data_IF_305059302643
#
_entry.id   IF_305059302643
#
_cell.length_a   1.000
_cell.length_b   1.000
_cell.length_c   1.000
_cell.angle_alpha   90.00
_cell.angle_beta   90.00
_cell.angle_gamma   90.00
#
_symmetry.space_group_name_H-M   'P 1'
#
loop_
_entity.id
_entity.type
_entity.pdbx_description
1 polymer ?
#
# COMPACT_ATOMS: atom_id res chain seq x y z
N UNK A 1 13.01 -29.12 12.79
CA UNK A 1 12.42 -27.95 12.99
C UNK A 1 12.06 -27.18 11.74
N UNK A 2 11.18 -26.43 11.99
CA UNK A 2 10.27 -26.46 10.79
C UNK A 2 11.11 -25.30 9.81
N UNK A 3 10.60 -25.13 8.56
CA UNK A 3 11.70 -24.09 8.03
C UNK A 3 10.46 -23.20 7.30
N UNK A 4 10.55 -21.41 7.38
CA UNK A 4 10.41 -20.36 6.91
C UNK A 4 10.80 -19.77 5.57
N UNK A 5 9.63 -19.14 4.49
CA UNK A 5 9.36 -18.21 4.03
C UNK A 5 9.18 -17.51 4.11
N UNK A 6 10.01 -16.25 3.81
CA UNK A 6 9.75 -14.72 3.63
C UNK A 6 9.56 -14.31 1.94
N UNK A 7 8.18 -13.86 1.41
CA UNK A 7 8.40 -13.43 0.36
C UNK A 7 8.94 -12.04 0.23
N UNK A 8 10.32 -11.35 -0.66
CA UNK A 8 10.63 -9.94 -0.65
C UNK A 8 10.22 -9.91 -2.17
N UNK A 9 8.77 -9.85 -2.75
CA UNK A 9 8.87 -9.22 -3.94
C UNK A 9 7.43 -8.53 -3.94
N UNK A 10 7.68 -7.14 -4.97
CA UNK A 10 6.52 -6.24 -5.12
C UNK A 10 5.54 -6.96 -5.89
N UNK A 11 3.84 -6.44 -5.53
CA UNK A 11 2.79 -7.01 -5.92
C UNK A 11 2.36 -6.03 -7.37
N UNK A 12 1.49 -6.28 -8.03
CA UNK A 12 1.19 -6.26 -9.17
C UNK A 12 0.72 -5.03 -9.25
N UNK A 13 1.05 -3.62 -8.95
CA UNK A 13 0.39 -2.59 -8.84
C UNK A 13 -0.99 -1.95 -8.72
N UNK A 14 -2.12 -2.38 -8.31
CA UNK A 14 -3.38 -2.01 -8.27
C UNK A 14 -4.27 -3.14 -9.57
N UNK A 15 -3.73 -4.43 -9.50
CA UNK A 15 -3.96 -5.59 -10.27
C UNK A 15 -3.87 -7.05 -9.27
N UNK A 16 -5.15 -6.89 -8.78
CA UNK A 16 -5.49 -7.91 -8.10
C UNK A 16 -5.41 -9.48 -8.96
N UNK A 17 -5.58 -9.56 -9.99
CA UNK A 17 -5.64 -10.72 -10.54
C UNK A 17 -3.70 -11.18 -10.38
N UNK A 18 -3.48 -10.30 -11.46
CA UNK A 18 -1.70 -10.56 -11.84
C UNK A 18 -1.14 -10.79 -10.09
N UNK A 19 -1.38 -10.07 -9.27
CA UNK A 19 -0.46 -10.22 -8.11
C UNK A 19 -1.25 -11.62 -6.89
N UNK A 20 -2.60 -11.81 -7.25
CA UNK A 20 -2.82 -13.19 -6.84
C UNK A 20 -1.97 -14.51 -7.42
N UNK A 21 -1.75 -14.32 -9.08
CA UNK A 21 -0.96 -15.47 -10.05
C UNK A 21 0.12 -15.34 -9.35
N UNK A 22 1.23 -14.12 -9.00
CA UNK A 22 2.09 -14.14 -8.58
C UNK A 22 2.47 -15.04 -7.09
N UNK A 23 1.43 -14.55 -6.48
CA UNK A 23 1.06 -15.78 -4.82
C UNK A 23 1.00 -16.68 -5.41
N UNK A 24 0.25 -17.27 -5.82
CA UNK A 24 0.38 -18.56 -6.35
C UNK A 24 1.44 -19.40 -6.41
N UNK A 25 2.24 -18.70 -7.29
CA UNK A 25 3.53 -19.12 -7.91
C UNK A 25 4.73 -19.16 -7.20
N UNK A 26 4.91 -18.27 -5.98
CA UNK A 26 5.69 -18.20 -4.99
C UNK A 26 5.42 -18.90 -3.67
N UNK A 27 3.99 -19.28 -3.44
CA UNK A 27 3.62 -20.48 -2.67
C UNK A 27 4.16 -21.68 -3.41
N UNK A 28 3.66 -22.23 -4.63
CA UNK A 28 4.67 -23.26 -5.18
C UNK A 28 6.20 -23.59 -5.54
N UNK A 29 6.96 -22.16 -5.42
CA UNK A 29 8.17 -22.31 -5.88
C UNK A 29 8.85 -22.53 -4.14
N UNK A 30 7.92 -22.19 -3.36
CA UNK A 30 8.42 -22.09 -1.52
C UNK A 30 8.25 -23.85 -1.33
N UNK A 31 6.43 -23.94 -1.72
CA UNK A 31 6.35 -25.46 -1.23
C UNK A 31 7.57 -26.56 -1.62
N UNK A 32 7.45 -26.20 -3.02
CA UNK A 32 8.35 -27.23 -3.27
C UNK A 32 9.89 -27.16 -3.03
N UNK A 33 10.44 -26.29 -2.02
CA UNK A 33 11.40 -26.14 -1.66
C UNK A 33 11.58 -27.06 0.33
N UNK A 34 10.23 -27.25 0.20
CA UNK A 34 9.39 -27.43 1.45
C UNK A 34 9.54 -26.93 2.78
N UNK A 35 9.48 -25.68 2.75
CA UNK A 35 8.59 -24.45 3.87
C UNK A 35 7.88 -24.77 4.09
N UNK A 36 7.39 -24.70 5.59
CA UNK A 36 6.12 -25.23 6.30
C UNK A 36 5.14 -23.94 6.75
N UNK A 37 5.91 -22.76 6.47
CA UNK A 37 5.30 -21.64 6.97
C UNK A 37 5.92 -20.20 5.61
N UNK A 38 4.78 -19.95 4.76
CA UNK A 38 5.12 -18.76 4.05
C UNK A 38 4.76 -16.95 4.30
N UNK A 39 5.33 -16.41 4.57
CA UNK A 39 4.59 -14.71 4.90
C UNK A 39 4.98 -13.66 3.63
N UNK A 40 3.70 -13.35 3.38
CA UNK A 40 4.01 -12.43 2.53
C UNK A 40 4.33 -10.95 3.48
N UNK A 41 4.39 -9.65 2.33
CA UNK A 41 4.45 -8.03 3.09
C UNK A 41 2.91 -7.45 3.59
N UNK A 42 3.21 -6.61 4.45
CA UNK A 42 1.60 -6.24 4.78
C UNK A 42 0.77 -5.68 3.39
N UNK A 43 -0.17 -5.70 3.23
CA UNK A 43 -1.59 -5.16 1.95
C UNK A 43 -0.95 -6.01 0.75
N UNK A 44 -0.36 -7.36 0.58
CA UNK A 44 0.41 -7.69 -0.57
C UNK A 44 -0.73 -7.68 -1.70
N UNK A 45 -1.63 -8.04 -1.79
CA UNK A 45 -2.78 -7.95 -2.71
C UNK A 45 -3.81 -6.99 -2.55
N UNK A 46 -4.09 -5.77 -3.86
CA UNK A 46 -2.85 -5.85 -4.66
C UNK A 46 -1.89 -4.71 -4.60
N UNK A 47 -1.92 -4.68 -3.44
CA UNK A 47 -0.45 -3.51 -3.00
C UNK A 47 -0.92 -2.65 -2.11
N UNK A 48 -0.75 -1.85 -1.07
CA UNK A 48 -0.64 -0.76 -0.42
C UNK A 48 -1.16 0.42 -0.67
N UNK A 49 -2.05 1.32 -0.71
CA UNK A 49 -2.34 2.51 -1.41
C UNK A 49 -1.48 4.30 -1.04
N UNK A 50 -0.15 3.42 -1.56
CA UNK A 50 0.98 4.31 -0.63
C UNK A 50 0.47 6.20 -0.78
N UNK A 51 0.10 6.41 -2.14
CA UNK A 51 -0.43 7.73 -2.99
C UNK A 51 -1.79 8.94 -1.62
N UNK A 52 -2.16 7.51 -0.78
CA UNK A 52 -3.21 8.23 -0.27
C UNK A 52 -2.64 9.23 0.59
N UNK A 53 -1.49 8.89 1.22
CA UNK A 53 -0.74 9.85 2.39
C UNK A 53 -0.57 11.32 1.52
N UNK A 54 -0.62 11.14 0.32
CA UNK A 54 0.09 12.46 -0.20
C UNK A 54 -0.83 13.32 -0.89
N UNK A 55 -2.22 13.16 -0.53
CA UNK A 55 -3.12 13.92 -0.59
C UNK A 55 -3.95 14.68 0.56
N UNK A 56 -2.77 14.61 1.60
CA UNK A 56 -3.72 15.37 2.68
C UNK A 56 -2.72 16.51 2.72
N UNK A 57 -2.18 17.07 1.68
CA UNK A 57 -1.32 18.77 1.43
C UNK A 57 -2.41 19.42 0.90
N UNK A 58 -3.98 18.92 0.50
CA UNK A 58 -4.76 19.76 -0.05
C UNK A 58 -6.41 20.57 1.06
N UNK A 59 -5.89 20.24 2.26
CA UNK A 59 -7.40 20.28 2.67
C UNK A 59 -6.91 21.37 4.01
N UNK A 60 -5.70 21.77 4.13
CA UNK A 60 -5.18 22.25 5.33
C UNK A 60 -5.31 23.78 4.97
N UNK A 61 -5.60 24.22 3.93
CA UNK A 61 -5.17 25.47 2.82
C UNK A 61 -6.21 26.61 3.23
N UNK A 62 -7.25 26.25 3.06
CA UNK A 62 -8.48 27.13 3.23
C UNK A 62 -8.97 27.60 4.69
N UNK A 63 -8.31 27.28 5.61
CA UNK A 63 -8.30 27.50 6.90
C UNK A 63 -7.69 29.19 7.00
N UNK A 64 -6.91 29.04 6.37
CA UNK A 64 -5.95 30.59 6.16
C UNK A 64 -6.26 31.16 5.26
N UNK A 65 -6.98 31.43 4.51
CA UNK A 65 -8.03 32.03 3.59
C UNK A 65 -8.90 32.51 3.76
N UNK A 66 -9.83 31.72 4.56
CA UNK A 66 -10.98 32.19 5.16
C UNK A 66 -10.66 33.32 6.46
N UNK A 67 -9.35 33.14 7.37
CA UNK A 67 -8.94 34.07 7.97
C UNK A 67 -8.46 35.23 7.53
N UNK A 68 -7.84 35.08 6.19
CA UNK A 68 -7.17 36.85 5.61
C UNK A 68 -8.72 37.25 4.95
N UNK A 69 -9.83 36.62 4.89
CA UNK A 69 -10.85 37.20 4.26
C UNK A 69 -11.71 38.15 5.24
N UNK A 70 -11.72 37.71 6.29
CA UNK A 70 -12.34 38.30 7.60
C UNK A 70 -12.08 40.12 8.03
N UNK A 71 -10.72 39.93 7.64
CA UNK A 71 -9.94 41.03 8.00
C UNK A 71 -9.76 42.02 7.06
N UNK A 72 -10.42 42.01 5.73
CA UNK A 72 -10.97 43.56 5.31
C UNK A 72 -11.97 44.48 5.40
N UNK A 73 -11.91 45.22 6.49
CA UNK A 73 -13.14 45.80 6.57
C UNK A 73 -13.56 46.94 5.13
N UNK A 74 -14.74 46.82 4.98
CA UNK A 74 -15.88 47.62 3.61
C UNK A 74 -15.23 48.95 3.81
N UNK A 75 -15.39 49.21 2.45
CA UNK A 75 -14.46 50.65 2.25
C UNK A 75 -15.71 51.44 1.86
#
# INVERSE_FOLDING_TARGET
MGRVAVIQQPPAFMDCGQTLANVVAAVAEAAAAGEQLIVFPETFVPGYPAWFWRLRRRWSSNARLAAAQRSQPGG
#
